data_IF_292070355770
#
_entry.id   IF_292070355770
#
_cell.length_a   1.000
_cell.length_b   1.000
_cell.length_c   1.000
_cell.angle_alpha   90.00
_cell.angle_beta   90.00
_cell.angle_gamma   90.00
#
_symmetry.space_group_name_H-M   'P 1'
#
loop_
_entity.id
_entity.type
_entity.pdbx_description
1 polymer ?
#
# COMPACT_ATOMS: atom_id res chain seq x y z
N UNK A 1 -2.39 14.28 -21.16
CA UNK A 1 -1.53 14.93 -20.03
C UNK A 1 -2.65 15.85 -19.53
N UNK A 2 -4.05 15.29 -18.81
CA UNK A 2 -4.56 16.40 -18.21
C UNK A 2 -4.94 15.58 -16.67
N UNK A 3 -4.42 16.57 -15.98
CA UNK A 3 -4.77 16.54 -14.51
C UNK A 3 -5.84 17.35 -14.37
N UNK A 4 -6.79 16.73 -14.51
CA UNK A 4 -8.44 17.00 -13.65
C UNK A 4 -8.50 18.04 -12.19
N UNK A 5 -8.86 19.06 -11.89
CA UNK A 5 -8.45 20.37 -11.12
C UNK A 5 -9.34 19.53 -9.49
N UNK A 6 -9.04 18.35 -9.89
CA UNK A 6 -10.34 17.83 -8.24
C UNK A 6 -9.77 16.55 -8.04
N UNK A 7 -8.40 16.58 -7.10
CA UNK A 7 -8.38 14.82 -6.60
C UNK A 7 -9.15 14.99 -5.49
N UNK A 8 -10.90 14.63 -5.66
CA UNK A 8 -11.74 14.55 -4.13
C UNK A 8 -12.11 12.98 -4.72
N UNK A 9 -11.71 12.08 -3.72
CA UNK A 9 -12.32 11.23 -3.22
C UNK A 9 -13.67 11.20 -3.72
N UNK A 10 -14.63 10.59 -4.15
CA UNK A 10 -16.16 10.27 -4.67
C UNK A 10 -16.69 9.84 -2.96
N UNK A 11 -17.62 10.26 -2.81
CA UNK A 11 -18.23 10.01 -1.18
C UNK A 11 -18.14 8.66 -0.64
N UNK A 12 -18.73 7.88 -1.77
CA UNK A 12 -18.43 6.08 -1.53
C UNK A 12 -17.40 5.97 -1.29
N UNK A 13 -16.04 5.98 -1.84
CA UNK A 13 -14.96 5.72 -1.70
C UNK A 13 -14.25 6.42 -0.59
N UNK A 14 -14.59 7.61 -0.11
CA UNK A 14 -14.33 7.99 0.48
C UNK A 14 -14.65 7.56 2.34
N UNK A 15 -16.27 6.75 1.74
CA UNK A 15 -16.47 6.48 3.07
C UNK A 15 -16.17 4.95 3.32
N UNK A 16 -15.86 4.33 1.92
CA UNK A 16 -14.99 2.69 2.45
C UNK A 16 -13.40 3.13 2.70
N UNK A 17 -13.09 4.30 2.39
CA UNK A 17 -11.70 4.60 2.86
C UNK A 17 -10.92 4.66 4.38
N UNK A 18 -12.51 5.00 4.62
CA UNK A 18 -12.48 5.69 6.80
C UNK A 18 -12.75 4.00 7.04
N UNK A 19 -14.02 3.56 6.48
CA UNK A 19 -14.97 2.30 6.99
C UNK A 19 -14.26 0.61 7.32
N UNK A 20 -13.37 0.57 6.11
CA UNK A 20 -12.69 -0.29 6.68
C UNK A 20 -11.16 -0.49 7.32
N UNK A 21 -10.35 0.41 7.37
CA UNK A 21 -9.63 0.72 8.37
C UNK A 21 -10.15 0.76 9.80
N UNK A 22 -11.07 1.71 9.97
CA UNK A 22 -11.50 1.66 11.25
C UNK A 22 -12.45 0.99 11.94
N UNK A 23 -12.99 -0.60 11.12
CA UNK A 23 -13.15 -1.44 11.26
C UNK A 23 -12.06 -2.84 12.15
N UNK A 24 -10.82 -2.83 10.76
CA UNK A 24 -9.69 -3.53 11.47
C UNK A 24 -9.32 -3.06 12.66
N UNK A 25 -9.23 -1.65 12.98
CA UNK A 25 -8.59 -1.19 13.85
C UNK A 25 -9.21 -1.50 15.13
N UNK A 26 -10.64 -1.69 15.14
CA UNK A 26 -11.57 -1.53 15.94
C UNK A 26 -11.38 -2.89 16.57
N UNK A 27 -10.99 -4.20 15.85
CA UNK A 27 -10.71 -5.60 15.97
C UNK A 27 -9.46 -5.63 16.83
N UNK A 28 -8.69 -5.05 16.30
CA UNK A 28 -6.99 -5.38 16.77
C UNK A 28 -7.11 -4.75 18.29
N UNK A 29 -7.72 -3.78 17.77
CA UNK A 29 -7.62 -2.60 19.70
C UNK A 29 -8.56 -3.34 20.26
N UNK A 30 -9.69 -4.32 20.10
CA UNK A 30 -10.49 -4.38 21.41
C UNK A 30 -10.55 -6.23 21.57
N UNK A 31 -10.19 -6.54 20.58
CA UNK A 31 -10.13 -8.27 20.63
C UNK A 31 -8.63 -8.40 20.56
N UNK A 32 -8.06 -7.87 19.97
CA UNK A 32 -6.27 -8.51 19.67
C UNK A 32 -5.38 -7.68 20.73
N UNK A 33 -5.67 -6.45 21.30
CA UNK A 33 -4.89 -5.61 22.34
C UNK A 33 -3.46 -5.26 21.22
N UNK A 34 -3.69 -5.61 19.67
CA UNK A 34 -2.68 -4.90 19.31
C UNK A 34 -2.79 -3.31 18.51
N UNK A 35 -1.92 -2.92 18.64
CA UNK A 35 -1.31 -1.50 18.33
C UNK A 35 -0.53 -1.71 16.83
N UNK A 36 -1.24 -0.83 15.64
CA UNK A 36 -0.55 -1.16 14.61
C UNK A 36 0.67 -0.28 14.20
N UNK A 37 0.78 1.38 15.07
CA UNK A 37 1.46 2.23 15.38
C UNK A 37 2.52 2.81 13.84
N UNK A 38 1.98 2.24 12.87
CA UNK A 38 2.74 2.54 11.29
C UNK A 38 1.80 2.92 10.24
N UNK A 39 0.45 3.08 10.50
CA UNK A 39 -0.57 3.25 9.14
C UNK A 39 -0.26 4.35 8.23
N UNK A 40 0.41 3.99 7.55
CA UNK A 40 0.69 5.06 6.30
C UNK A 40 0.36 4.63 4.78
N UNK A 41 0.76 3.35 4.70
CA UNK A 41 0.22 3.07 3.13
C UNK A 41 -0.40 1.64 3.04
N UNK A 42 -0.70 1.28 4.59
CA UNK A 42 -0.91 -0.57 4.54
C UNK A 42 -2.34 -0.46 4.37
N UNK A 43 -2.98 0.05 3.14
CA UNK A 43 -4.46 -0.27 3.15
C UNK A 43 -3.87 -0.71 1.52
N UNK A 44 -4.99 -1.82 2.11
CA UNK A 44 -4.52 -3.04 0.21
C UNK A 44 -5.77 -3.13 -0.43
N UNK A 45 -5.73 -3.42 -1.96
CA UNK A 45 -7.17 -4.04 -2.31
C UNK A 45 -7.10 -5.46 -2.74
N UNK A 46 -7.69 -6.28 -2.54
CA UNK A 46 -7.78 -7.61 -2.83
C UNK A 46 -8.23 -7.38 -4.29
N UNK A 47 -7.80 -8.02 -5.56
CA UNK A 47 -8.16 -7.87 -7.04
C UNK A 47 -9.63 -8.92 -6.94
N UNK A 48 -10.88 -7.83 -7.04
CA UNK A 48 -11.55 -8.21 -7.55
C UNK A 48 -11.96 -9.20 -8.41
N UNK A 49 -11.16 -8.70 -9.93
CA UNK A 49 -11.08 -9.52 -10.82
C UNK A 49 -10.42 -9.96 -11.21
N UNK A 50 -10.75 -11.52 -11.44
CA UNK A 50 -10.21 -12.71 -11.60
C UNK A 50 -8.42 -12.68 -12.81
N UNK A 51 -9.28 -11.77 -13.68
CA UNK A 51 -8.92 -11.53 -15.01
C UNK A 51 -7.75 -10.55 -15.17
N UNK A 52 -8.07 -9.43 -14.49
CA UNK A 52 -7.19 -7.93 -14.22
C UNK A 52 -5.68 -8.55 -14.00
N UNK A 53 -5.26 -9.25 -13.25
CA UNK A 53 -3.74 -9.57 -13.64
C UNK A 53 -3.02 -10.41 -15.09
N UNK A 54 -4.17 -10.96 -15.69
CA UNK A 54 -3.51 -11.62 -17.04
C UNK A 54 -3.94 -10.32 -18.12
N UNK A 55 -4.82 -9.50 -18.06
CA UNK A 55 -5.12 -8.38 -18.69
C UNK A 55 -3.88 -7.81 -18.66
N UNK A 56 -3.42 -7.08 -17.37
CA UNK A 56 -2.18 -6.21 -17.27
C UNK A 56 -0.75 -7.42 -17.59
N UNK A 57 -0.30 -8.38 -17.56
CA UNK A 57 0.14 -9.14 -17.91
C UNK A 57 0.73 -9.14 -19.77
N UNK A 58 -0.71 -9.25 -20.06
CA UNK A 58 -1.00 -9.13 -21.79
C UNK A 58 -0.85 -7.81 -22.17
N UNK A 59 -1.06 -6.36 -21.58
CA UNK A 59 -0.79 -5.48 -21.82
C UNK A 59 0.80 -5.13 -22.09
N UNK A 60 1.40 -5.64 -20.38
CA UNK A 60 3.07 -4.83 -20.24
C UNK A 60 3.84 -6.65 -21.20
N UNK A 61 3.21 -7.58 -21.77
CA UNK A 61 3.58 -8.02 -23.64
C UNK A 61 3.58 -7.71 -24.62
N UNK A 62 2.67 -6.64 -24.36
CA UNK A 62 2.05 -6.04 -25.92
C UNK A 62 2.97 -5.17 -26.01
N UNK A 63 3.20 -4.20 -25.14
CA UNK A 63 3.01 -2.67 -24.78
C UNK A 63 4.38 -2.25 -23.66
N UNK A 64 5.08 -2.92 -23.52
CA UNK A 64 6.42 -2.65 -22.61
C UNK A 64 6.94 -1.52 -21.94
N UNK A 65 6.01 -1.20 -20.65
CA UNK A 65 6.52 -0.16 -19.99
C UNK A 65 8.50 0.28 -20.12
N UNK A 66 8.59 1.64 -20.21
CA UNK A 66 9.92 2.28 -20.38
C UNK A 66 10.45 1.46 -19.20
N UNK A 67 11.60 0.87 -19.45
CA UNK A 67 12.63 0.54 -18.25
C UNK A 67 14.05 1.39 -18.64
N UNK A 68 14.71 0.99 -17.95
CA UNK A 68 16.07 1.54 -17.22
C UNK A 68 16.88 0.37 -16.99
N UNK A 69 17.49 -0.03 -18.00
CA UNK A 69 18.84 -1.13 -17.83
C UNK A 69 20.11 -0.57 -17.05
N UNK A 70 20.31 -1.06 -15.70
CA UNK A 70 21.09 -0.27 -14.81
C UNK A 70 22.33 -1.42 -15.31
N UNK A 71 22.71 -2.66 -15.25
CA UNK A 71 23.52 -3.49 -15.77
C UNK A 71 22.47 -4.89 -16.19
N UNK A 72 23.65 -5.95 -16.41
CA UNK A 72 23.15 -7.37 -16.58
C UNK A 72 22.15 -7.60 -15.62
N UNK A 73 22.26 -7.37 -14.45
CA UNK A 73 21.44 -8.30 -13.48
C UNK A 73 20.14 -6.96 -13.09
N UNK A 74 20.34 -6.08 -13.22
CA UNK A 74 19.36 -5.06 -12.55
C UNK A 74 18.76 -3.81 -13.96
N UNK A 75 17.27 -4.32 -13.75
CA UNK A 75 16.47 -3.72 -14.61
C UNK A 75 15.33 -2.54 -13.91
N UNK A 76 15.18 -1.70 -13.94
CA UNK A 76 13.86 -0.98 -13.11
C UNK A 76 13.10 -0.37 -14.36
N UNK A 77 11.48 -0.72 -13.82
CA UNK A 77 10.52 -0.50 -14.99
C UNK A 77 9.94 0.47 -14.53
N UNK A 78 9.30 1.39 -15.31
CA UNK A 78 8.10 2.05 -14.78
C UNK A 78 6.73 1.08 -14.54
N UNK A 79 5.80 1.58 -13.58
CA UNK A 79 4.79 1.10 -12.85
C UNK A 79 3.70 1.18 -13.90
N UNK A 80 3.29 0.49 -14.49
CA UNK A 80 2.06 0.12 -14.85
C UNK A 80 0.54 0.36 -14.08
N UNK A 81 -0.66 0.52 -14.13
CA UNK A 81 -1.29 1.22 -13.35
C UNK A 81 -2.41 -0.44 -13.98
N UNK A 82 -3.06 -1.23 -12.91
CA UNK A 82 -4.09 -2.18 -13.69
C UNK A 82 -5.23 -1.52 -14.10
N UNK A 83 -5.95 -1.67 -15.25
CA UNK A 83 -7.46 -1.55 -15.55
C UNK A 83 -8.13 -1.02 -13.38
N UNK A 84 -8.89 0.28 -14.27
CA UNK A 84 -9.80 0.35 -13.63
C UNK A 84 -10.53 -0.63 -13.27
N UNK A 85 -11.43 -0.79 -12.00
CA UNK A 85 -11.95 -2.05 -11.74
C UNK A 85 -13.40 -1.41 -11.98
N UNK A 86 -14.13 -2.31 -12.95
CA UNK A 86 -15.50 -2.07 -13.23
C UNK A 86 -16.56 -1.95 -12.18
N UNK A 87 -17.52 -1.01 -12.66
CA UNK A 87 -18.61 -0.69 -11.49
C UNK A 87 -17.82 -0.16 -10.43
N UNK A 88 -17.16 0.20 -10.68
CA UNK A 88 -16.20 0.71 -8.90
C UNK A 88 -15.94 -0.50 -7.65
N UNK A 89 -15.92 -1.62 -8.44
CA UNK A 89 -15.74 -3.37 -7.41
C UNK A 89 -14.33 -3.28 -7.36
N UNK A 90 -14.07 -2.38 -6.43
CA UNK A 90 -12.32 -2.07 -5.75
C UNK A 90 -12.17 -3.81 -4.87
N UNK A 91 -12.62 -4.04 -4.57
CA UNK A 91 -12.88 -5.48 -3.77
C UNK A 91 -12.48 -5.10 -1.87
N UNK A 92 -12.60 -5.92 -1.31
CA UNK A 92 -12.17 -5.76 0.37
C UNK A 92 -10.78 -4.98 0.37
N UNK A 93 -11.18 -4.24 1.49
CA UNK A 93 -10.04 -3.49 1.40
C UNK A 93 -9.04 -4.06 3.04
N UNK A 94 -8.18 -4.84 2.83
CA UNK A 94 -6.97 -5.15 3.77
C UNK A 94 -6.07 -4.46 4.43
N UNK A 95 -5.76 -4.90 5.74
CA UNK A 95 -5.14 -3.70 6.59
C UNK A 95 -3.65 -4.69 6.76
N UNK A 96 -2.80 -4.03 6.10
CA UNK A 96 -1.07 -4.85 6.13
C UNK A 96 0.03 -4.50 6.68
N UNK A 97 0.88 -4.35 6.86
CA UNK A 97 1.78 -3.24 7.70
C UNK A 97 2.13 -3.82 8.50
N UNK A 98 2.09 -4.81 9.19
CA UNK A 98 2.06 -5.16 10.87
C UNK A 98 3.52 -5.27 11.37
N UNK A 99 4.55 -4.68 10.49
CA UNK A 99 6.16 -5.07 10.51
C UNK A 99 6.51 -3.89 12.33
N UNK A 100 5.79 -3.17 12.40
CA UNK A 100 5.69 -2.23 13.33
C UNK A 100 4.95 -2.66 14.26
N UNK A 101 3.74 -3.63 14.45
CA UNK A 101 2.55 -3.54 14.75
C UNK A 101 3.30 -4.07 16.84
N UNK A 102 2.64 -3.74 17.58
CA UNK A 102 3.04 -3.76 19.13
C UNK A 102 1.50 -4.31 19.86
N UNK A 103 1.83 -5.26 20.74
CA UNK A 103 1.05 -6.09 21.50
C UNK A 103 0.64 -5.60 23.20
N UNK A 104 -0.22 -5.19 23.16
CA UNK A 104 -0.67 -4.62 25.06
C UNK A 104 -1.35 -3.46 24.41
N UNK A 105 -1.95 -3.14 25.93
CA UNK A 105 -3.07 -2.02 25.79
C UNK A 105 -2.31 -0.19 26.11
N UNK A 106 -1.47 -0.32 26.73
CA UNK A 106 0.14 -0.08 26.94
C UNK A 106 1.16 0.27 27.10
N UNK A 107 2.14 1.01 25.31
CA UNK A 107 3.54 0.85 25.29
C UNK A 107 4.11 2.07 25.97
N UNK A 108 5.46 1.95 26.47
CA UNK A 108 6.11 2.87 26.76
C UNK A 108 6.98 3.33 25.27
N UNK A 109 7.43 4.68 25.64
CA UNK A 109 7.81 5.17 24.06
C UNK A 109 8.59 4.93 23.70
N UNK A 110 9.93 4.24 24.84
CA UNK A 110 10.66 3.32 23.97
C UNK A 110 10.56 2.16 23.24
N UNK A 111 9.30 1.78 23.06
CA UNK A 111 9.23 0.33 22.19
C UNK A 111 8.22 1.65 20.59
N UNK A 112 7.67 2.37 20.77
CA UNK A 112 6.91 3.14 19.84
C UNK A 112 7.52 4.55 19.04
N UNK A 113 8.77 5.12 19.61
CA UNK A 113 9.10 6.09 19.38
C UNK A 113 9.32 6.47 17.85
N UNK A 114 10.17 5.26 17.33
CA UNK A 114 10.69 4.90 15.90
C UNK A 114 9.70 3.96 15.24
N UNK A 115 8.81 3.57 15.69
CA UNK A 115 7.56 3.13 14.62
C UNK A 115 6.71 4.54 14.33
N UNK A 116 6.21 5.27 14.58
CA UNK A 116 5.69 6.32 13.88
C UNK A 116 6.80 7.25 13.01
N UNK A 117 6.28 7.31 11.41
CA UNK A 117 7.04 8.49 10.52
C UNK A 117 6.72 9.68 11.14
N UNK A 118 7.82 10.42 11.01
CA UNK A 118 7.55 12.10 11.26
C UNK A 118 6.60 12.84 11.43
N UNK A 119 6.23 12.79 9.88
CA UNK A 119 5.05 13.49 9.41
C UNK A 119 3.48 12.86 10.44
N UNK A 120 3.46 11.74 10.61
CA UNK A 120 2.34 11.41 10.89
C UNK A 120 2.44 11.30 12.70
N UNK A 121 3.23 11.66 13.37
CA UNK A 121 3.69 11.51 14.52
C UNK A 121 2.89 11.74 15.65
N UNK A 122 1.69 10.71 16.35
CA UNK A 122 0.81 11.68 17.69
C UNK A 122 1.63 12.02 18.61
N UNK A 123 1.07 13.34 19.12
CA UNK A 123 1.60 14.11 20.22
C UNK A 123 2.27 13.07 21.65
N UNK A 124 1.77 12.38 21.86
CA UNK A 124 2.04 11.48 23.10
C UNK A 124 3.21 11.18 22.45
N UNK A 125 3.11 10.14 21.48
CA UNK A 125 5.19 9.45 20.84
C UNK A 125 6.07 10.62 20.77
N UNK A 126 5.55 12.05 20.67
CA UNK A 126 6.47 13.21 19.95
C UNK A 126 7.02 13.37 21.48
N UNK A 127 6.13 13.82 22.34
CA UNK A 127 6.60 14.39 23.82
C UNK A 127 6.90 12.80 24.75
N UNK A 128 7.75 11.67 24.44
CA UNK A 128 7.71 10.99 25.23
C UNK A 128 7.04 10.27 25.73
N UNK A 129 5.51 10.31 26.03
CA UNK A 129 4.05 9.95 27.03
C UNK A 129 3.80 8.63 26.88
N UNK A 130 3.84 7.71 27.69
CA UNK A 130 3.19 6.20 27.42
C UNK A 130 1.74 6.51 26.13
N UNK A 131 1.74 5.31 25.28
CA UNK A 131 0.91 5.94 24.44
C UNK A 131 -0.29 4.29 24.59
N UNK A 132 -1.81 4.31 24.16
CA UNK A 132 -2.10 3.41 23.57
C UNK A 132 -2.71 3.26 21.94
N UNK A 133 -3.88 2.55 21.97
CA UNK A 133 -4.82 2.64 20.28
C UNK A 133 -5.09 3.68 19.74
N UNK A 134 -4.90 5.00 20.20
CA UNK A 134 -5.26 5.92 19.68
C UNK A 134 -4.34 6.06 18.82
N UNK A 135 -3.21 5.99 19.03
CA UNK A 135 -2.08 6.24 18.30
C UNK A 135 -2.34 6.39 16.80
N UNK A 136 -3.25 5.01 16.99
CA UNK A 136 -3.27 4.75 15.40
C UNK A 136 -4.92 5.72 14.67
N UNK A 137 -5.36 5.79 15.65
CA UNK A 137 -6.55 6.94 15.29
C UNK A 137 -5.99 8.13 14.99
N UNK A 138 -4.84 8.85 15.30
CA UNK A 138 -4.36 9.89 15.13
C UNK A 138 -3.92 9.76 13.83
N UNK A 139 -3.36 8.54 13.20
CA UNK A 139 -2.86 8.39 11.50
C UNK A 139 -4.02 8.30 10.85
N UNK A 140 -5.35 7.99 10.84
CA UNK A 140 -6.44 7.32 10.02
C UNK A 140 -6.29 8.47 8.82
N UNK A 141 -6.31 10.24 9.50
CA UNK A 141 -6.67 11.15 8.58
C UNK A 141 -5.47 11.26 7.58
N UNK A 142 -3.91 10.94 7.77
CA UNK A 142 -3.09 10.74 6.84
C UNK A 142 -3.07 9.74 5.92
N UNK A 143 -3.95 8.43 5.90
CA UNK A 143 -4.22 7.45 4.87
C UNK A 143 -4.58 7.91 3.68
N UNK A 144 -3.59 7.47 2.60
CA UNK A 144 -3.38 7.98 1.26
C UNK A 144 -4.55 8.16 0.37
N UNK A 145 -5.27 8.66 -0.40
CA UNK A 145 -6.47 8.48 -1.33
C UNK A 145 -5.90 7.11 -1.67
N UNK A 146 -7.02 6.36 -2.13
CA UNK A 146 -6.86 4.60 -2.36
C UNK A 146 -6.37 4.67 -4.34
N UNK A 147 -5.10 4.26 -4.26
CA UNK A 147 -4.36 4.29 -5.65
C UNK A 147 -4.02 3.06 -5.53
N UNK A 148 -4.54 2.43 -7.00
CA UNK A 148 -4.28 1.04 -7.23
C UNK A 148 -2.65 0.86 -7.66
N UNK A 149 -1.33 0.86 -6.99
CA UNK A 149 -0.09 1.22 -7.02
C UNK A 149 0.60 -0.36 -6.68
N UNK A 150 0.39 -0.98 -7.79
CA UNK A 150 1.19 -2.11 -7.87
C UNK A 150 2.59 -1.97 -8.10
N UNK A 151 3.70 -2.34 -7.18
CA UNK A 151 4.77 -2.42 -7.11
C UNK A 151 5.69 -3.63 -7.81
N UNK A 152 5.65 -3.87 -8.86
CA UNK A 152 5.97 -4.50 -9.39
C UNK A 152 7.53 -4.73 -9.28
N UNK A 153 8.45 -5.21 -8.26
CA UNK A 153 9.61 -5.51 -8.45
C UNK A 153 10.60 -6.91 -8.52
N UNK A 154 10.41 -7.31 -10.42
CA UNK A 154 10.95 -9.16 -10.54
C UNK A 154 12.43 -8.51 -10.47
N UNK A 155 12.73 -8.66 -9.69
CA UNK A 155 14.34 -9.37 -9.35
C UNK A 155 14.31 -10.91 -10.36
N UNK A 156 15.08 -10.66 -11.42
CA UNK A 156 15.02 -12.01 -12.70
C UNK A 156 16.23 -11.52 -13.64
N UNK A 157 17.06 -12.50 -13.43
CA UNK A 157 18.17 -12.65 -14.52
C UNK A 157 18.16 -12.98 -15.68
N UNK A 158 18.27 -12.42 -16.74
CA UNK A 158 18.73 -12.63 -17.70
C UNK A 158 18.80 -14.25 -18.26
N UNK A 159 17.53 -14.96 -18.99
CA UNK A 159 18.31 -15.79 -19.40
C UNK A 159 18.21 -15.39 -21.05
N UNK A 160 19.85 -16.04 -21.07
CA UNK A 160 20.35 -16.08 -22.50
C UNK A 160 19.53 -16.30 -23.25
N UNK A 161 19.53 -15.65 -24.56
CA UNK A 161 18.98 -15.95 -26.13
C UNK A 161 20.31 -16.14 -26.64
N UNK A 162 21.35 -17.21 -26.72
CA UNK A 162 22.11 -17.55 -28.08
C UNK A 162 21.09 -18.92 -28.50
N UNK A 163 20.95 -19.25 -30.18
CA UNK A 163 21.82 -18.37 -31.23
C UNK A 163 21.11 -18.54 -32.30
N UNK A 164 21.76 -17.50 -33.08
CA UNK A 164 21.85 -17.97 -34.35
C UNK A 164 20.46 -17.82 -35.83
N UNK A 165 20.54 -16.52 -36.55
CA UNK A 165 20.68 -17.09 -37.92
C UNK A 165 21.18 -16.07 -38.64
N UNK A 166 22.49 -16.26 -39.17
CA UNK A 166 23.22 -15.48 -40.26
C UNK A 166 23.16 -16.71 -41.38
N UNK A 167 22.80 -15.79 -42.95
CA UNK A 167 23.10 -16.95 -43.76
C UNK A 167 21.70 -16.80 -45.06
#
# INVERSE_FOLDING_TARGET
>A
MRKTPSKRLNKTLLKLALQYPLTALDFLHTEEDIVHTDLKSDIVFSVADKYALDDFCRDEIRDPTPQKIIDKTRTVYTSRAPRDPADSNWGPWVLCGFGEARIGKLHKVANIGEAQPHICRAPEVSFMISCDSKVDIWNVPNLPTPSITLHYARFGSPRERSSSKHG
#
